data_IF_174607676118
#
_entry.id   IF_174607676118
#
_cell.length_a   1.000
_cell.length_b   1.000
_cell.length_c   1.000
_cell.angle_alpha   90.00
_cell.angle_beta   90.00
_cell.angle_gamma   90.00
#
_symmetry.space_group_name_H-M   'P 1'
#
loop_
_entity.id
_entity.type
_entity.pdbx_description
1 polymer ?
#
# COMPACT_ATOMS: atom_id res chain seq x y z
N UNK A 1 -20.55 3.10 -4.77
CA UNK A 1 -19.68 3.23 -5.43
C UNK A 1 -20.26 2.07 -6.58
N UNK A 2 -19.41 1.48 -7.47
CA UNK A 2 -19.35 1.04 -8.92
C UNK A 2 -20.19 -0.36 -8.19
N UNK A 3 -20.08 -1.05 -7.17
CA UNK A 3 -20.64 -2.15 -6.47
C UNK A 3 -22.06 -1.75 -6.28
N UNK A 4 -22.53 -0.57 -5.62
CA UNK A 4 -23.65 -0.55 -5.24
C UNK A 4 -24.77 0.18 -6.40
N UNK A 5 -24.03 0.20 -7.26
CA UNK A 5 -24.47 0.69 -9.25
C UNK A 5 -25.23 -0.59 -9.32
N UNK A 6 -24.82 -1.54 -9.45
CA UNK A 6 -24.97 -2.69 -10.04
C UNK A 6 -25.49 -4.39 -9.15
N UNK A 7 -25.54 -3.95 -7.99
CA UNK A 7 -25.65 -4.99 -6.62
C UNK A 7 -27.29 -5.58 -6.93
N UNK A 8 -27.91 -4.72 -7.56
CA UNK A 8 -29.19 -5.34 -8.29
C UNK A 8 -29.76 -5.55 -9.27
N UNK A 9 -28.20 -5.57 -10.18
CA UNK A 9 -29.03 -5.40 -11.74
C UNK A 9 -28.49 -7.19 -11.87
N UNK A 10 -29.56 -7.56 -12.85
CA UNK A 10 -29.53 -9.16 -12.75
C UNK A 10 -28.93 -9.30 -14.13
N UNK A 11 -28.55 -8.46 -15.15
CA UNK A 11 -27.90 -8.40 -16.19
C UNK A 11 -26.04 -8.29 -15.94
N UNK A 12 -25.60 -8.20 -14.61
CA UNK A 12 -24.23 -7.29 -14.36
C UNK A 12 -23.89 -8.68 -13.32
N UNK A 13 -22.46 -9.16 -13.86
CA UNK A 13 -21.86 -10.62 -12.93
C UNK A 13 -20.46 -10.37 -12.76
N UNK A 14 -20.18 -10.74 -11.50
CA UNK A 14 -18.71 -10.62 -11.21
C UNK A 14 -18.45 -12.23 -11.77
N UNK A 15 -17.18 -12.15 -12.13
CA UNK A 15 -15.88 -13.01 -12.71
C UNK A 15 -14.28 -13.46 -11.50
N UNK A 16 -14.99 -14.90 -11.91
CA UNK A 16 -13.26 -15.55 -10.93
C UNK A 16 -12.50 -16.33 -11.60
N UNK A 17 -11.48 -16.76 -11.30
CA UNK A 17 -10.67 -17.78 -11.88
C UNK A 17 -9.65 -18.27 -10.86
N UNK A 18 -9.76 -19.85 -10.32
CA UNK A 18 -9.51 -20.33 -9.52
C UNK A 18 -8.36 -21.77 -10.56
N UNK A 19 -7.46 -21.78 -9.49
CA UNK A 19 -6.27 -22.88 -9.85
C UNK A 19 -6.54 -23.99 -9.36
N UNK A 20 -6.42 -25.25 -10.41
CA UNK A 20 -6.57 -26.48 -9.44
C UNK A 20 -5.56 -26.85 -8.64
N UNK A 21 -5.72 -27.59 -7.39
CA UNK A 21 -4.59 -28.40 -6.61
C UNK A 21 -3.68 -29.34 -7.10
N UNK A 22 -4.53 -30.01 -8.43
CA UNK A 22 -3.33 -31.43 -9.15
C UNK A 22 -2.14 -30.21 -10.20
N UNK A 23 -0.82 -30.95 -10.25
CA UNK A 23 -0.19 -30.39 -10.79
C UNK A 23 -0.72 -30.50 -12.42
N UNK A 24 -0.90 -29.33 -13.20
CA UNK A 24 -1.60 -29.26 -14.57
C UNK A 24 -1.79 -28.26 -14.68
N UNK A 25 -1.73 -27.28 -16.13
CA UNK A 25 -1.82 -25.74 -16.74
C UNK A 25 -3.27 -25.88 -16.39
N UNK A 26 -4.27 -25.83 -15.80
CA UNK A 26 -5.74 -26.25 -14.95
C UNK A 26 -6.62 -25.17 -14.08
N UNK A 27 -7.27 -24.66 -14.84
CA UNK A 27 -8.04 -23.25 -13.75
C UNK A 27 -10.03 -23.94 -14.10
N UNK A 28 -10.51 -23.26 -12.93
CA UNK A 28 -11.80 -23.23 -13.20
C UNK A 28 -12.29 -21.54 -13.17
N UNK A 29 -13.03 -21.61 -14.55
CA UNK A 29 -13.35 -20.02 -14.82
C UNK A 29 -14.91 -20.16 -14.27
N UNK A 30 -15.33 -19.01 -13.39
CA UNK A 30 -16.49 -18.79 -12.86
C UNK A 30 -17.05 -17.42 -13.14
N UNK A 31 -18.86 -17.50 -13.32
CA UNK A 31 -19.33 -16.10 -13.62
C UNK A 31 -20.32 -16.20 -12.41
N UNK A 32 -20.67 -15.23 -11.43
CA UNK A 32 -21.82 -15.18 -10.76
C UNK A 32 -22.54 -14.07 -11.21
N UNK A 33 -23.91 -14.10 -10.87
CA UNK A 33 -24.96 -13.18 -10.38
C UNK A 33 -25.03 -11.74 -9.52
N UNK A 34 -24.43 -10.72 -10.04
CA UNK A 34 -24.48 -9.27 -9.02
C UNK A 34 -25.81 -9.21 -8.06
N UNK A 35 -26.72 -9.70 -8.63
CA UNK A 35 -28.21 -9.77 -8.13
C UNK A 35 -28.41 -10.17 -6.81
N UNK A 36 -27.58 -11.92 -6.81
CA UNK A 36 -28.43 -12.41 -6.19
C UNK A 36 -27.13 -13.61 -5.67
N UNK A 37 -26.10 -13.41 -6.29
CA UNK A 37 -24.20 -14.17 -5.92
C UNK A 37 -24.81 -15.72 -6.63
N UNK A 38 -25.57 -15.98 -7.00
CA UNK A 38 -25.93 -17.23 -7.82
C UNK A 38 -24.86 -17.73 -8.97
N UNK A 39 -24.18 -18.72 -9.27
CA UNK A 39 -23.36 -19.10 -10.04
C UNK A 39 -23.98 -19.64 -11.50
N UNK A 40 -24.20 -18.68 -12.21
CA UNK A 40 -24.31 -18.46 -13.52
C UNK A 40 -24.24 -19.55 -14.71
N UNK A 41 -22.56 -19.39 -15.13
CA UNK A 41 -21.96 -20.12 -15.57
C UNK A 41 -20.46 -20.82 -15.10
N UNK A 42 -19.82 -22.19 -14.99
CA UNK A 42 -18.43 -22.31 -14.73
C UNK A 42 -17.86 -22.89 -16.00
N UNK A 43 -16.59 -23.02 -15.93
CA UNK A 43 -15.44 -23.93 -17.27
C UNK A 43 -14.58 -24.53 -16.80
N UNK A 44 -14.08 -25.42 -16.83
CA UNK A 44 -12.52 -25.88 -16.57
C UNK A 44 -12.30 -25.53 -17.88
N UNK A 45 -10.53 -25.29 -17.42
CA UNK A 45 -10.09 -24.77 -18.78
C UNK A 45 -8.50 -24.94 -18.78
N UNK A 46 -7.80 -25.29 -19.90
CA UNK A 46 -6.51 -25.31 -19.67
C UNK A 46 -5.32 -24.30 -20.05
N UNK A 47 -4.59 -23.54 -19.27
CA UNK A 47 -3.98 -21.97 -19.40
C UNK A 47 -2.90 -22.19 -18.99
N UNK A 48 -1.91 -21.61 -19.23
CA UNK A 48 -0.60 -21.34 -18.69
C UNK A 48 -0.66 -20.39 -17.38
N UNK A 49 -1.29 -19.63 -16.79
CA UNK A 49 -1.41 -19.01 -15.75
C UNK A 49 -2.66 -18.37 -15.70
N UNK A 50 -2.93 -17.36 -14.25
CA UNK A 50 -4.29 -17.01 -13.52
C UNK A 50 -4.52 -16.03 -14.66
N UNK A 51 -3.52 -15.24 -14.94
CA UNK A 51 -4.29 -13.99 -15.70
C UNK A 51 -4.83 -14.83 -17.12
N UNK A 52 -4.89 -15.69 -17.83
CA UNK A 52 -5.21 -16.33 -18.93
C UNK A 52 -6.49 -17.15 -18.03
N UNK A 53 -6.45 -17.47 -17.02
CA UNK A 53 -7.91 -17.88 -16.40
C UNK A 53 -8.90 -17.07 -16.30
N UNK A 54 -8.45 -15.90 -15.72
CA UNK A 54 -9.22 -14.85 -15.54
C UNK A 54 -9.96 -14.20 -16.75
N UNK A 55 -9.06 -14.12 -18.04
CA UNK A 55 -9.98 -13.47 -19.59
C UNK A 55 -10.95 -14.64 -19.54
N UNK A 56 -10.92 -16.08 -19.38
CA UNK A 56 -11.58 -17.06 -19.96
C UNK A 56 -12.72 -16.64 -19.05
N UNK A 57 -13.16 -16.34 -17.64
CA UNK A 57 -13.85 -16.26 -16.59
C UNK A 57 -14.93 -14.93 -17.36
N UNK A 58 -14.19 -13.64 -17.91
CA UNK A 58 -14.71 -12.54 -19.04
C UNK A 58 -15.31 -13.36 -20.10
N UNK A 59 -14.47 -13.95 -20.81
CA UNK A 59 -15.31 -14.16 -22.09
C UNK A 59 -16.62 -15.59 -21.58
N UNK A 60 -16.25 -15.87 -20.40
CA UNK A 60 -17.78 -16.72 -20.40
C UNK A 60 -18.92 -15.96 -19.81
N UNK A 61 -18.75 -14.94 -19.47
CA UNK A 61 -19.82 -13.77 -18.96
C UNK A 61 -19.89 -13.37 -20.48
N UNK A 62 -19.26 -12.86 -21.20
CA UNK A 62 -19.23 -12.30 -22.46
C UNK A 62 -20.36 -12.98 -23.28
N UNK A 63 -20.09 -14.11 -23.38
CA UNK A 63 -20.71 -15.00 -24.23
C UNK A 63 -22.13 -15.35 -23.30
N UNK A 64 -22.24 -15.07 -22.35
CA UNK A 64 -24.05 -15.17 -21.29
C UNK A 64 -24.91 -13.92 -22.06
N UNK A 65 -25.63 -14.37 -22.59
CA UNK A 65 -26.91 -13.31 -23.57
C UNK A 65 -27.56 -12.58 -22.55
N UNK A 66 -27.40 -13.25 -21.19
CA UNK A 66 -28.11 -12.81 -20.00
C UNK A 66 -27.47 -11.80 -19.59
N UNK A 67 -25.99 -11.06 -19.55
CA UNK A 67 -25.17 -10.52 -19.05
C UNK A 67 -25.28 -9.29 -19.79
N UNK A 68 -25.37 -8.07 -19.18
CA UNK A 68 -24.86 -6.88 -19.83
C UNK A 68 -23.18 -6.39 -19.32
N UNK A 69 -23.20 -6.31 -18.38
CA UNK A 69 -22.11 -5.85 -17.85
C UNK A 69 -21.11 -6.85 -16.48
N UNK A 70 -19.77 -7.06 -17.01
CA UNK A 70 -19.15 -7.76 -16.40
C UNK A 70 -17.97 -7.00 -15.27
N UNK A 71 -17.97 -7.63 -14.10
CA UNK A 71 -17.53 -6.64 -13.06
C UNK A 71 -15.98 -7.94 -12.93
N UNK A 72 -15.16 -7.47 -12.87
CA UNK A 72 -13.83 -8.58 -12.67
C UNK A 72 -12.55 -7.63 -11.87
N UNK A 73 -11.99 -8.07 -10.91
CA UNK A 73 -10.92 -7.48 -9.68
C UNK A 73 -9.47 -7.61 -10.25
N UNK A 74 -9.45 -8.65 -11.83
CA UNK A 74 -7.89 -9.23 -12.76
C UNK A 74 -8.33 -7.72 -13.15
N UNK A 75 -6.91 -7.10 -13.21
CA UNK A 75 -6.72 -5.77 -13.47
C UNK A 75 -5.74 -5.78 -14.70
N UNK A 76 -5.30 -7.09 -15.18
CA UNK A 76 -4.63 -7.31 -16.03
C UNK A 76 -5.61 -8.05 -17.25
N UNK A 77 -6.43 -9.04 -17.17
CA UNK A 77 -7.48 -9.49 -17.60
C UNK A 77 -8.27 -8.27 -18.76
N UNK A 78 -9.32 -7.62 -17.84
CA UNK A 78 -9.44 -6.17 -18.06
C UNK A 78 -8.82 -5.72 -19.34
N UNK A 79 -7.47 -4.77 -19.13
CA UNK A 79 -6.93 -4.21 -19.91
C UNK A 79 -6.25 -5.43 -20.95
N UNK A 80 -6.48 -6.60 -21.39
CA UNK A 80 -6.39 -7.59 -22.21
C UNK A 80 -7.37 -7.32 -22.95
N UNK A 81 -8.78 -7.09 -22.45
CA UNK A 81 -9.71 -7.30 -23.20
C UNK A 81 -10.30 -6.06 -23.97
N UNK A 82 -9.23 -4.88 -23.47
CA UNK A 82 -9.74 -3.33 -23.87
C UNK A 82 -8.56 -3.28 -24.65
N UNK A 83 -7.14 -3.71 -25.09
CA UNK A 83 -6.38 -3.99 -26.18
C UNK A 83 -7.03 -5.02 -27.27
N UNK A 84 -7.98 -5.69 -27.12
CA UNK A 84 -8.61 -6.25 -27.99
C UNK A 84 -7.43 -7.88 -28.02
N UNK A 85 -6.55 -8.51 -27.25
CA UNK A 85 -5.74 -9.15 -27.38
C UNK A 85 -5.91 -10.11 -25.87
N UNK A 86 -6.85 -11.38 -26.12
CA UNK A 86 -7.00 -12.38 -25.13
C UNK A 86 -6.16 -13.51 -25.09
N UNK A 87 -5.93 -14.62 -24.70
CA UNK A 87 -5.50 -15.60 -24.82
C UNK A 87 -6.95 -16.67 -25.73
N UNK A 88 -5.85 -17.60 -26.28
CA UNK A 88 -6.50 -18.57 -27.52
C UNK A 88 -7.72 -19.22 -26.43
N UNK A 89 -7.67 -19.51 -25.61
CA UNK A 89 -8.83 -19.96 -24.81
C UNK A 89 -10.08 -19.06 -24.78
N UNK A 90 -9.51 -17.55 -24.60
CA UNK A 90 -10.60 -16.80 -24.12
C UNK A 90 -11.66 -16.79 -25.75
N UNK A 91 -10.36 -16.58 -26.90
CA UNK A 91 -10.79 -16.09 -27.85
C UNK A 91 -11.68 -17.31 -28.77
N UNK A 92 -11.59 -18.41 -28.03
CA UNK A 92 -12.33 -19.58 -28.59
C UNK A 92 -13.56 -19.56 -27.98
N UNK A 93 -13.88 -19.09 -26.81
CA UNK A 93 -15.43 -18.83 -26.42
C UNK A 93 -15.91 -17.96 -26.92
N UNK A 94 -15.53 -16.92 -27.33
CA UNK A 94 -16.06 -15.61 -27.99
C UNK A 94 -16.46 -16.07 -29.61
N UNK A 95 -15.39 -16.63 -29.88
CA UNK A 95 -15.87 -17.17 -31.77
C UNK A 95 -17.25 -17.96 -31.58
N UNK A 96 -16.75 -18.99 -30.27
CA UNK A 96 -17.94 -19.81 -30.31
C UNK A 96 -19.68 -19.22 -29.95
N UNK A 97 -19.43 -18.29 -28.94
CA UNK A 97 -20.45 -17.47 -29.16
C UNK A 97 -21.12 -16.57 -30.33
N UNK A 98 -20.23 -16.10 -31.29
CA UNK A 98 -20.86 -15.92 -32.54
C UNK A 98 -21.20 -16.29 -33.51
N UNK A 99 -20.49 -17.81 -33.65
CA UNK A 99 -20.93 -18.92 -34.25
C UNK A 99 -22.08 -19.61 -34.12
N UNK A 100 -22.62 -19.52 -32.54
CA UNK A 100 -24.06 -20.01 -32.38
C UNK A 100 -25.23 -19.32 -32.11
N UNK A 101 -24.44 -17.65 -32.66
CA UNK A 101 -26.15 -16.84 -32.38
C UNK A 101 -26.30 -16.48 -31.04
N UNK A 102 -25.33 -16.83 -30.16
CA UNK A 102 -25.31 -16.57 -28.80
C UNK A 102 -24.48 -15.03 -28.13
N UNK A 103 -24.09 -14.58 -29.42
CA UNK A 103 -23.76 -12.98 -29.38
C UNK A 103 -25.25 -12.19 -29.30
N UNK A 104 -24.84 -11.51 -28.39
CA UNK A 104 -26.12 -10.30 -28.58
C UNK A 104 -25.82 -8.90 -29.33
N UNK A 105 -26.98 -8.50 -29.32
CA UNK A 105 -27.31 -7.07 -30.14
C UNK A 105 -27.22 -6.49 -29.30
N UNK A 106 -25.64 -6.32 -28.68
CA UNK A 106 -25.37 -5.51 -27.53
C UNK A 106 -23.76 -4.97 -27.16
N UNK A 107 -23.11 -4.31 -26.56
CA UNK A 107 -22.19 -4.09 -26.29
C UNK A 107 -22.07 -4.69 -24.95
N UNK A 108 -20.53 -5.06 -24.41
CA UNK A 108 -19.93 -5.50 -23.20
C UNK A 108 -19.80 -4.85 -22.31
N UNK A 109 -20.13 -4.56 -21.49
CA UNK A 109 -19.39 -3.22 -20.63
C UNK A 109 -18.69 -4.26 -19.29
N UNK A 110 -17.40 -4.06 -19.51
CA UNK A 110 -15.84 -4.72 -18.76
C UNK A 110 -15.88 -3.59 -17.60
N UNK A 111 -15.85 -3.95 -16.34
CA UNK A 111 -15.10 -3.01 -15.12
C UNK A 111 -14.68 -3.39 -14.32
N UNK A 112 -13.33 -2.99 -14.21
CA UNK A 112 -12.73 -3.34 -12.94
C UNK A 112 -12.80 -2.60 -11.49
N UNK A 113 -12.64 -3.78 -10.59
CA UNK A 113 -12.89 -3.09 -9.38
C UNK A 113 -11.35 -3.62 -8.51
N UNK A 114 -10.79 -3.06 -7.58
CA UNK A 114 -10.14 -3.75 -6.67
C UNK A 114 -10.27 -4.95 -5.79
N UNK A 115 -9.48 -6.03 -5.79
CA UNK A 115 -9.99 -7.18 -5.16
C UNK A 115 -9.69 -6.88 -3.40
N UNK A 116 -10.81 -7.95 -3.07
CA UNK A 116 -10.74 -7.65 -1.42
C UNK A 116 -11.01 -6.56 -0.89
N UNK A 117 -12.09 -5.87 -1.76
CA UNK A 117 -13.00 -4.67 -1.14
C UNK A 117 -14.03 -4.72 -0.23
N UNK A 118 -13.88 -5.84 0.95
CA UNK A 118 -14.68 -6.03 1.92
C UNK A 118 -16.28 -5.46 1.80
N UNK A 119 -16.87 -5.77 2.94
CA UNK A 119 -18.33 -5.14 2.80
C UNK A 119 -18.46 -3.59 3.10
N UNK A 120 -17.03 -3.08 3.52
CA UNK A 120 -16.94 -1.39 3.79
C UNK A 120 -17.01 -0.76 2.58
N UNK A 121 -17.10 -1.20 1.47
CA UNK A 121 -17.28 -0.18 0.35
C UNK A 121 -18.51 -0.11 -0.39
N UNK A 122 -19.94 -0.38 0.38
CA UNK A 122 -20.99 -0.49 -0.39
C UNK A 122 -21.52 0.39 0.99
N UNK A 123 -21.44 1.95 0.63
CA UNK A 123 -22.56 2.55 1.37
C UNK A 123 -24.08 2.55 1.65
N UNK A 124 -24.27 1.38 1.05
CA UNK A 124 -25.43 1.24 0.91
C UNK A 124 -25.94 -0.31 1.99
N UNK A 125 -25.01 -0.76 2.44
CA UNK A 125 -24.91 -2.35 2.80
C UNK A 125 -24.70 -3.15 1.90
N UNK A 126 -24.63 -2.98 0.15
CA UNK A 126 -25.02 -4.33 -0.66
C UNK A 126 -24.21 -5.08 -0.57
N UNK A 127 -24.51 -6.57 -0.86
CA UNK A 127 -22.84 -7.50 -0.90
C UNK A 127 -22.31 -7.42 -1.99
N UNK A 128 -21.45 -7.65 -2.08
CA UNK A 128 -20.15 -7.44 -2.71
C UNK A 128 -20.27 -8.79 -3.26
N UNK A 129 -19.91 -9.50 -4.54
CA UNK A 129 -20.24 -10.88 -4.97
C UNK A 129 -18.74 -11.09 -5.59
N UNK A 130 -18.13 -10.47 -5.40
CA UNK A 130 -16.62 -10.37 -6.14
C UNK A 130 -16.40 -11.48 -5.07
N UNK A 131 -16.26 -12.26 -3.90
CA UNK A 131 -15.68 -13.01 -3.23
C UNK A 131 -16.52 -14.22 -3.28
N UNK A 132 -17.92 -13.72 -3.29
CA UNK A 132 -18.89 -15.04 -3.55
C UNK A 132 -18.39 -15.68 -4.80
N UNK A 133 -17.75 -15.22 -5.71
CA UNK A 133 -17.62 -15.80 -7.38
C UNK A 133 -15.59 -16.09 -6.83
N UNK A 134 -14.60 -15.50 -6.30
CA UNK A 134 -13.93 -16.05 -5.82
C UNK A 134 -14.24 -17.50 -5.11
N UNK A 135 -14.68 -17.92 -4.39
CA UNK A 135 -15.30 -19.14 -3.24
C UNK A 135 -15.77 -19.82 -3.94
N UNK A 136 -16.69 -19.17 -5.27
CA UNK A 136 -17.33 -20.61 -6.09
C UNK A 136 -16.10 -20.94 -6.94
N UNK A 137 -15.15 -20.67 -7.56
CA UNK A 137 -13.96 -20.64 -8.35
C UNK A 137 -13.22 -21.81 -7.58
N UNK A 138 -12.77 -21.19 -6.56
CA UNK A 138 -12.00 -22.36 -5.89
C UNK A 138 -12.73 -23.72 -5.03
N UNK A 139 -13.85 -23.44 -4.93
CA UNK A 139 -15.35 -24.43 -4.71
C UNK A 139 -14.96 -25.62 -5.46
N UNK A 140 -15.16 -25.23 -6.62
CA UNK A 140 -15.40 -26.39 -8.34
C UNK A 140 -14.01 -26.82 -8.45
N UNK A 141 -12.71 -26.15 -7.99
CA UNK A 141 -11.89 -27.03 -8.31
C UNK A 141 -11.90 -28.53 -7.64
N UNK A 142 -12.60 -28.74 -6.98
CA UNK A 142 -12.32 -30.25 -6.48
C UNK A 142 -13.56 -30.93 -6.87
N UNK A 143 -14.05 -31.30 -7.83
CA UNK A 143 -14.90 -31.75 -8.13
C UNK A 143 -15.27 -33.58 -8.55
N UNK A 144 -13.50 -33.74 -8.46
CA UNK A 144 -13.00 -35.15 -8.63
C UNK A 144 -13.05 -36.30 -7.12
N UNK A 145 -12.80 -35.51 -6.30
CA UNK A 145 -12.23 -35.71 -4.80
C UNK A 145 -13.20 -36.99 -4.45
N UNK A 146 -13.83 -37.27 -4.88
CA UNK A 146 -14.65 -39.13 -4.13
C UNK A 146 -13.78 -39.73 -4.03
N UNK A 147 -12.57 -39.92 -4.65
CA UNK A 147 -11.66 -41.20 -4.45
C UNK A 147 -9.97 -41.21 -4.53
N UNK A 148 -9.61 -39.76 -4.05
CA UNK A 148 -8.20 -38.90 -4.34
C UNK A 148 -7.91 -39.36 -3.37
N UNK A 149 -6.71 -39.92 -2.75
CA UNK A 149 -6.20 -39.65 -1.33
C UNK A 149 -5.53 -38.22 -1.26
N UNK A 150 -5.93 -37.64 -0.32
CA UNK A 150 -5.66 -36.12 0.16
C UNK A 150 -4.22 -36.29 0.39
N UNK A 151 -3.78 -36.14 -1.00
CA UNK A 151 -1.79 -36.21 -0.96
C UNK A 151 -1.53 -34.69 0.22
N UNK A 152 -1.18 -35.12 1.54
CA UNK A 152 -0.49 -34.88 2.53
C UNK A 152 0.59 -34.13 2.33
N UNK A 153 0.35 -33.03 1.53
CA UNK A 153 1.60 -32.21 0.84
C UNK A 153 1.23 -30.64 0.44
N UNK A 154 2.01 -30.28 1.82
CA UNK A 154 2.45 -28.31 1.98
C UNK A 154 0.76 -27.55 1.60
N UNK A 155 0.79 -26.46 2.34
CA UNK A 155 0.13 -25.09 1.73
C UNK A 155 -0.17 -24.98 0.69
N UNK A 156 -1.13 -25.40 -0.38
CA UNK A 156 -0.84 -24.98 -1.59
C UNK A 156 -1.42 -23.65 -1.71
N UNK A 157 -0.45 -22.41 -2.04
CA UNK A 157 -0.38 -21.36 -2.70
C UNK A 157 -1.14 -21.28 -4.27
N UNK A 158 -2.00 -21.29 -3.96
CA UNK A 158 -2.16 -20.51 -5.76
C UNK A 158 -1.39 -19.68 -6.18
N UNK A 159 -0.96 -19.99 -7.96
CA UNK A 159 -0.22 -19.14 -8.51
C UNK A 159 -0.84 -17.40 -8.34
N UNK A 160 -2.46 -17.65 -8.17
CA UNK A 160 -2.52 -16.08 -7.78
C UNK A 160 -2.06 -15.87 -6.41
N UNK A 161 -1.92 -16.07 -5.44
CA UNK A 161 -1.75 -15.94 -3.91
C UNK A 161 0.14 -15.73 -3.85
N UNK A 162 0.76 -16.15 -5.24
CA UNK A 162 2.37 -15.61 -5.02
C UNK A 162 2.66 -14.22 -5.70
N UNK A 163 3.44 -14.28 -4.38
CA UNK A 163 4.12 -12.79 -4.72
C UNK A 163 5.25 -13.11 -6.22
N UNK A 164 5.61 -12.68 -6.85
CA UNK A 164 5.97 -13.25 -8.34
C UNK A 164 6.56 -12.15 -8.19
N UNK A 165 5.73 -10.58 -8.17
CA UNK A 165 6.91 -9.34 -8.81
C UNK A 165 7.37 -8.61 -7.96
N UNK A 166 8.65 -8.30 -8.53
CA UNK A 166 9.50 -7.50 -7.23
C UNK A 166 9.20 -6.82 -6.48
N UNK A 167 8.01 -5.52 -7.40
CA UNK A 167 7.24 -4.56 -5.88
C UNK A 167 5.99 -5.37 -4.90
N UNK A 168 5.75 -6.48 -5.71
CA UNK A 168 5.35 -7.04 -3.99
C UNK A 168 6.16 -7.61 -3.19
N UNK A 169 7.22 -8.71 -3.95
CA UNK A 169 8.00 -8.98 -2.99
C UNK A 169 8.98 -7.52 -1.98
N UNK A 170 9.43 -6.33 -2.49
CA UNK A 170 9.89 -5.28 -1.54
C UNK A 170 9.25 -4.69 -0.90
N UNK A 171 7.50 -4.86 -1.55
CA UNK A 171 6.60 -4.31 -0.11
C UNK A 171 6.02 -5.03 0.77
N UNK A 172 6.38 -6.32 0.21
CA UNK A 172 6.48 -7.48 2.26
C UNK A 172 7.39 -7.02 3.00
N UNK A 173 8.66 -7.39 2.50
CA UNK A 173 9.85 -7.06 2.74
C UNK A 173 10.03 -5.87 3.85
N UNK A 174 9.53 -4.70 3.07
CA UNK A 174 9.49 -2.90 3.39
C UNK A 174 8.30 -3.24 4.48
N UNK A 175 7.15 -4.02 4.34
CA UNK A 175 6.18 -3.55 5.74
C UNK A 175 6.45 -4.54 6.46
N UNK A 176 6.97 -5.73 6.28
CA UNK A 176 7.65 -6.73 7.56
C UNK A 176 8.70 -6.27 8.43
N UNK A 177 9.65 -4.98 7.46
CA UNK A 177 10.49 -4.99 8.71
C UNK A 177 10.00 -3.27 9.43
N UNK A 178 8.70 -2.82 9.25
CA UNK A 178 8.40 -1.55 9.44
C UNK A 178 8.07 -1.72 10.99
N UNK A 179 8.90 -1.10 11.93
CA UNK A 179 8.90 -1.27 13.71
C UNK A 179 8.16 0.16 13.76
N UNK A 180 8.37 0.98 13.07
CA UNK A 180 7.99 2.55 13.67
C UNK A 180 6.75 3.23 12.36
N UNK A 181 5.46 3.83 12.79
CA UNK A 181 4.44 4.12 11.96
C UNK A 181 5.14 5.19 11.14
N UNK A 182 4.45 5.35 9.33
CA UNK A 182 4.75 6.85 8.69
C UNK A 182 4.83 7.62 9.11
N UNK A 183 5.61 9.31 8.69
CA UNK A 183 4.88 10.43 8.75
C UNK A 183 3.82 10.34 8.59
N UNK A 184 2.87 11.11 8.99
CA UNK A 184 1.52 11.53 8.84
C UNK A 184 1.56 12.31 7.42
N UNK A 185 0.66 11.91 6.31
CA UNK A 185 0.12 12.67 5.26
C UNK A 185 0.92 14.15 5.19
N UNK A 186 -0.08 14.75 6.09
CA UNK A 186 -0.30 15.90 6.27
C UNK A 186 1.05 16.76 6.54
N UNK A 187 2.25 16.39 7.23
CA UNK A 187 3.35 16.82 7.75
C UNK A 187 3.94 17.23 6.24
N UNK A 188 4.31 18.36 6.55
CA UNK A 188 5.44 19.27 5.69
C UNK A 188 6.55 17.91 5.24
N UNK A 189 7.20 18.26 3.98
CA UNK A 189 8.55 17.43 3.82
C UNK A 189 9.93 17.45 4.96
N UNK A 190 9.56 18.73 5.34
CA UNK A 190 10.78 19.22 6.12
C UNK A 190 10.39 18.30 7.44
N UNK A 191 8.68 18.46 7.73
CA UNK A 191 8.69 18.04 9.27
C UNK A 191 8.41 16.59 8.89
N UNK A 192 8.11 15.41 8.25
CA UNK A 192 8.43 14.43 8.47
C UNK A 192 10.06 13.80 8.13
N UNK A 193 10.79 14.80 7.41
CA UNK A 193 12.36 14.31 7.80
C UNK A 193 12.81 14.28 9.25
N UNK A 194 12.46 15.54 9.67
CA UNK A 194 13.13 15.70 11.27
C UNK A 194 12.27 14.35 12.05
N UNK A 195 10.81 13.72 12.16
CA UNK A 195 10.55 13.24 12.47
C UNK A 195 10.84 11.78 12.26
N UNK A 196 11.48 11.41 11.01
CA UNK A 196 12.27 10.17 10.44
C UNK A 196 13.57 9.97 11.33
N UNK A 197 14.38 11.02 11.12
CA UNK A 197 15.63 11.11 12.18
C UNK A 197 15.23 11.23 13.54
N UNK A 198 14.32 11.57 13.83
CA UNK A 198 14.00 11.28 15.52
C UNK A 198 13.79 9.73 15.86
N UNK A 199 13.13 8.99 15.34
CA UNK A 199 12.41 7.84 14.95
C UNK A 199 13.37 6.80 14.86
N UNK A 200 14.50 7.39 13.73
CA UNK A 200 15.76 6.56 13.92
C UNK A 200 17.14 6.79 14.48
N UNK A 201 16.81 7.93 15.28
CA UNK A 201 17.98 8.27 15.90
C UNK A 201 19.14 9.07 15.51
N UNK A 202 18.96 9.51 14.22
CA UNK A 202 20.01 10.71 13.81
C UNK A 202 19.42 11.44 13.30
N UNK A 203 18.57 12.74 14.13
CA UNK A 203 18.79 13.90 14.57
C UNK A 203 20.31 14.65 14.30
N UNK A 204 20.01 15.63 13.40
CA UNK A 204 21.45 16.17 13.46
C UNK A 204 21.48 17.36 14.34
N UNK A 205 22.04 16.94 15.51
CA UNK A 205 22.77 17.34 16.28
C UNK A 205 23.84 17.58 16.55
N UNK A 206 24.73 18.82 17.34
CA UNK A 206 26.17 19.42 17.07
C UNK A 206 27.03 18.00 16.87
N UNK A 207 26.71 16.94 18.21
CA UNK A 207 27.37 15.48 17.72
C UNK A 207 27.60 15.28 16.39
N UNK A 208 26.44 14.79 15.81
CA UNK A 208 26.50 14.78 14.66
C UNK A 208 27.17 15.75 13.51
N UNK A 209 26.74 16.90 13.48
CA UNK A 209 26.63 18.10 12.89
C UNK A 209 28.46 18.58 12.54
N UNK A 210 29.21 18.14 13.24
CA UNK A 210 30.56 18.51 13.49
C UNK A 210 30.87 17.65 12.51
N UNK A 211 30.62 16.44 12.04
CA UNK A 211 31.58 15.07 11.41
C UNK A 211 30.61 15.47 9.79
N UNK A 212 29.46 16.05 9.59
CA UNK A 212 28.95 16.61 8.21
C UNK A 212 29.04 18.07 7.74
N UNK A 213 29.19 18.92 8.52
CA UNK A 213 29.31 20.52 8.16
C UNK A 213 30.42 20.73 9.55
N UNK A 214 31.72 20.40 9.34
CA UNK A 214 32.93 20.56 10.48
C UNK A 214 33.04 22.29 10.31
N UNK A 215 33.01 23.15 9.20
CA UNK A 215 33.28 24.27 9.34
C UNK A 215 31.91 25.33 9.61
N UNK A 216 30.93 24.50 9.98
CA UNK A 216 29.79 25.61 11.04
C UNK A 216 29.39 24.78 12.49
N UNK A 217 30.42 23.69 12.60
CA UNK A 217 30.43 23.03 13.74
C UNK A 217 31.94 22.51 14.58
N UNK A 218 32.28 23.22 15.16
CA UNK A 218 33.73 23.21 15.10
C UNK A 218 33.84 22.31 16.47
N UNK A 219 32.88 22.04 17.14
CA UNK A 219 32.62 21.06 18.52
C UNK A 219 31.55 20.17 18.68
N UNK A 220 31.12 19.39 19.33
CA UNK A 220 29.74 18.96 19.57
C UNK A 220 29.43 19.14 21.57
N UNK A 221 29.84 20.52 22.17
CA UNK A 221 29.30 20.86 22.95
C UNK A 221 27.94 21.74 23.15
N UNK A 222 27.04 21.47 24.23
CA UNK A 222 26.10 21.78 24.13
C UNK A 222 26.30 23.33 23.86
N UNK A 223 25.21 24.20 23.05
CA UNK A 223 25.08 25.36 23.05
C UNK A 223 24.71 26.23 24.64
N UNK A 224 23.69 25.61 25.35
CA UNK A 224 23.38 26.19 26.06
C UNK A 224 24.10 26.22 27.67
N UNK A 225 24.16 24.78 28.21
CA UNK A 225 24.90 24.51 28.98
C UNK A 225 26.34 24.74 29.37
N UNK A 226 27.26 24.64 27.90
CA UNK A 226 28.45 24.71 27.81
C UNK A 226 29.60 23.59 28.15
N UNK A 227 29.07 22.97 28.55
CA UNK A 227 29.32 21.23 29.85
C UNK A 227 29.56 19.76 29.20
N UNK A 228 28.59 19.73 29.03
CA UNK A 228 27.83 18.71 27.92
C UNK A 228 28.05 18.33 26.66
N UNK A 229 28.26 16.70 26.53
CA UNK A 229 27.95 17.02 24.50
C UNK A 229 26.54 16.78 24.28
N UNK A 230 26.31 17.71 23.36
CA UNK A 230 24.84 18.05 22.21
C UNK A 230 24.57 16.68 21.79
N UNK A 231 24.32 15.66 22.44
CA UNK A 231 23.51 14.37 22.37
C UNK A 231 21.76 14.56 21.76
N UNK A 232 21.24 13.95 21.40
CA UNK A 232 19.79 13.67 21.31
C UNK A 232 19.02 13.84 22.87
N UNK A 233 19.54 12.83 22.92
CA UNK A 233 18.86 12.54 24.94
C UNK A 233 19.46 13.84 25.35
N UNK A 234 20.55 14.65 25.60
CA UNK A 234 20.66 15.43 26.52
C UNK A 234 19.92 17.05 25.84
N UNK A 235 19.75 17.30 24.34
CA UNK A 235 18.91 18.43 24.53
C UNK A 235 17.20 18.35 24.63
N UNK A 236 16.91 17.14 24.44
CA UNK A 236 15.26 16.76 24.35
C UNK A 236 15.19 16.67 26.14
N UNK A 237 16.15 16.13 26.94
CA UNK A 237 15.84 16.63 28.30
C UNK A 237 15.60 17.95 28.64
N UNK A 238 16.10 18.76 27.53
CA UNK A 238 16.57 20.42 27.75
C UNK A 238 17.54 20.22 29.23
N UNK A 239 18.69 20.51 29.13
CA UNK A 239 19.44 20.77 30.08
C UNK A 239 19.33 22.32 30.39
N UNK A 240 18.73 22.85 30.79
CA UNK A 240 18.23 24.17 31.43
C UNK A 240 17.04 23.95 31.97
N UNK A 241 16.05 23.42 31.79
CA UNK A 241 14.71 23.12 32.89
C UNK A 241 15.07 21.20 33.49
N UNK A 242 15.60 21.13 32.89
CA UNK A 242 16.11 19.24 33.81
C UNK A 242 17.61 18.70 33.53
N UNK A 243 18.17 19.69 34.44
CA UNK A 243 19.64 19.74 34.18
C UNK A 243 20.71 18.17 34.34
N UNK A 244 19.31 17.81 35.81
CA UNK A 244 19.57 16.49 35.91
C UNK A 244 19.63 14.79 35.36
N UNK A 245 18.22 15.39 34.48
CA UNK A 245 17.97 14.06 33.58
C UNK A 245 19.01 13.95 32.55
N UNK A 246 19.00 15.62 31.85
CA UNK A 246 20.24 15.95 30.89
C UNK A 246 21.66 15.04 30.83
N UNK A 247 22.16 14.74 31.99
CA UNK A 247 23.28 14.65 32.38
C UNK A 247 23.20 13.25 32.72
N UNK A 248 22.27 12.35 33.56
CA UNK A 248 22.67 11.08 33.81
C UNK A 248 21.73 10.03 33.07
N UNK A 249 20.71 10.58 32.08
CA UNK A 249 19.98 9.67 31.05
C UNK A 249 20.51 9.47 29.61
N UNK A 250 20.64 8.43 28.79
CA UNK A 250 21.65 8.19 27.63
C UNK A 250 20.24 8.36 26.73
N UNK A 251 18.54 7.91 27.36
CA UNK A 251 17.44 7.60 26.13
C UNK A 251 16.64 9.12 26.34
N UNK A 252 16.35 9.04 25.44
CA UNK A 252 15.21 9.97 25.25
C UNK A 252 14.25 10.05 26.35
N UNK A 253 13.75 11.19 26.05
CA UNK A 253 12.67 11.69 27.43
C UNK A 253 10.79 10.07 26.89
N UNK A 254 10.61 9.67 27.53
CA UNK A 254 9.80 9.12 27.10
C UNK A 254 8.44 9.35 25.98
N UNK A 255 8.14 10.72 26.21
CA UNK A 255 6.82 11.35 25.45
C UNK A 255 7.74 11.15 24.23
N UNK A 256 9.15 11.84 23.90
CA UNK A 256 9.37 11.43 22.56
C UNK A 256 9.54 10.16 22.01
N UNK A 257 10.14 8.87 22.65
CA UNK A 257 9.55 7.66 22.51
C UNK A 257 8.37 6.75 22.03
N UNK A 258 7.62 7.42 22.70
CA UNK A 258 6.03 7.19 22.29
C UNK A 258 5.43 8.09 21.44
N UNK A 259 5.91 9.23 21.33
CA UNK A 259 5.54 10.27 19.81
C UNK A 259 6.17 9.93 18.35
N UNK A 260 7.76 8.99 18.26
CA UNK A 260 8.27 8.51 17.83
C UNK A 260 7.24 7.11 17.27
N UNK A 261 6.58 6.48 18.07
CA UNK A 261 6.07 5.27 17.88
C UNK A 261 4.27 5.71 17.66
N UNK A 262 3.91 6.91 17.59
CA UNK A 262 2.63 7.43 16.94
C UNK A 262 2.21 7.48 15.86
N UNK A 263 0.93 7.29 15.27
CA UNK A 263 0.85 7.91 13.89
C UNK A 263 -0.39 9.00 14.04
N UNK A 264 -0.37 9.61 15.08
CA UNK A 264 -1.40 10.59 15.12
C UNK A 264 -0.94 12.05 14.66
N UNK A 265 -1.32 13.01 13.77
CA UNK A 265 -1.12 13.88 13.26
C UNK A 265 -0.57 14.93 13.86
N UNK A 266 -1.44 15.10 15.58
CA UNK A 266 -0.92 16.36 16.16
C UNK A 266 0.28 16.09 17.12
N UNK A 267 0.54 14.99 17.13
CA UNK A 267 1.42 13.83 18.19
C UNK A 267 2.85 14.55 17.68
N UNK A 268 3.01 13.83 16.12
CA UNK A 268 3.80 13.93 15.09
C UNK A 268 4.23 15.38 15.03
N UNK A 269 2.99 16.22 14.68
CA UNK A 269 3.85 17.82 14.69
C UNK A 269 3.96 18.50 16.08
N UNK A 270 3.66 18.40 17.36
CA UNK A 270 4.06 18.68 18.73
C UNK A 270 5.80 17.94 18.82
N UNK A 271 6.16 16.95 18.84
CA UNK A 271 7.26 16.23 18.77
C UNK A 271 8.50 17.35 17.50
N UNK A 272 8.09 17.35 16.31
CA UNK A 272 8.82 17.80 15.62
C UNK A 272 8.98 19.49 15.91
N UNK A 273 8.31 19.76 16.14
CA UNK A 273 8.25 21.54 16.33
C UNK A 273 9.11 21.67 17.97
N UNK A 274 8.50 20.68 18.98
CA UNK A 274 9.76 20.71 19.94
C UNK A 274 11.58 20.21 19.50
N UNK A 275 11.63 19.33 18.60
CA UNK A 275 12.67 18.80 18.14
C UNK A 275 13.36 20.10 17.36
N UNK A 276 12.78 20.41 16.57
CA UNK A 276 13.21 21.63 15.59
C UNK A 276 13.56 22.84 16.51
N UNK A 277 12.76 23.40 17.63
CA UNK A 277 13.27 24.11 18.66
C UNK A 277 14.48 24.23 19.47
N UNK A 278 14.73 22.70 19.88
CA UNK A 278 15.92 22.11 20.60
C UNK A 278 16.94 22.03 19.65
N UNK A 279 16.91 21.96 18.23
CA UNK A 279 18.02 21.92 17.39
C UNK A 279 18.47 23.65 16.85
N UNK A 280 17.41 24.12 16.78
CA UNK A 280 17.60 25.84 16.63
C UNK A 280 18.81 26.22 17.60
N UNK A 281 18.46 26.11 18.78
CA UNK A 281 18.87 26.11 20.24
C UNK A 281 20.71 26.41 20.02
N UNK A 282 20.46 25.16 19.38
CA UNK A 282 22.06 24.37 19.00
C UNK A 282 23.11 25.26 18.27
N UNK A 283 22.11 25.97 16.85
CA UNK A 283 23.28 26.89 16.15
C UNK A 283 23.74 27.87 16.72
N UNK A 284 25.19 28.00 15.60
CA UNK A 284 25.82 29.16 16.33
C UNK A 284 25.07 30.24 16.41
N UNK A 285 25.04 31.14 17.38
CA UNK A 285 24.87 32.59 16.75
C UNK A 285 26.21 33.08 16.47
N UNK A 286 25.84 33.83 14.98
CA UNK A 286 26.79 34.25 14.12
C UNK A 286 27.42 35.79 14.92
N UNK A 287 28.50 35.37 15.78
CA UNK A 287 29.43 36.23 16.69
C UNK A 287 30.33 36.53 15.54
N UNK A 288 29.25 37.50 14.41
CA UNK A 288 30.10 38.23 13.35
C UNK A 288 30.04 39.84 13.98
N UNK A 289 30.45 40.27 15.08
CA UNK A 289 30.76 41.86 15.15
C UNK A 289 31.07 42.80 13.74
N UNK A 290 29.81 42.99 13.16
CA UNK A 290 30.11 44.39 12.21
C UNK A 290 28.82 45.15 12.59
N UNK A 291 29.20 46.15 12.87
CA UNK A 291 28.38 47.15 12.50
C UNK A 291 27.93 47.83 12.18
N UNK A 292 26.70 47.75 11.55
CA UNK A 292 26.06 48.35 10.06
C UNK A 292 24.78 48.34 9.73
N UNK A 293 23.79 49.01 9.63
CA UNK A 293 22.82 49.29 9.20
C UNK A 293 21.22 48.22 9.94
N UNK A 294 20.53 49.31 10.04
CA UNK A 294 19.27 48.61 10.86
C UNK A 294 18.15 48.28 9.28
N UNK A 295 17.43 47.18 9.00
CA UNK A 295 16.53 46.50 8.44
C UNK A 295 15.83 45.71 9.00
N UNK A 296 14.98 45.55 9.43
CA UNK A 296 14.23 44.29 9.47
C UNK A 296 12.84 44.48 8.26
N UNK A 297 11.87 43.33 8.93
CA UNK A 297 12.28 42.18 8.86
C UNK A 297 11.29 41.15 7.47
N UNK A 298 11.77 39.76 7.21
CA UNK A 298 11.17 38.75 6.88
C UNK A 298 12.08 38.08 6.20
N UNK A 299 12.03 36.39 6.38
CA UNK A 299 12.98 35.47 5.78
C UNK A 299 13.66 34.42 6.71
N UNK A 300 12.73 33.46 6.74
CA UNK A 300 13.35 32.62 7.37
C UNK A 300 13.95 31.91 6.64
N UNK A 301 15.98 31.73 7.32
CA UNK A 301 17.06 31.14 6.29
C UNK A 301 16.34 29.53 5.61
N UNK A 302 16.23 29.78 4.23
CA UNK A 302 15.84 27.96 3.73
C UNK A 302 17.03 27.57 3.84
N UNK A 303 17.35 25.95 4.14
CA UNK A 303 18.26 25.38 3.80
C UNK A 303 18.68 25.45 2.62
N UNK A 304 20.09 25.08 2.44
CA UNK A 304 20.96 25.57 0.81
C UNK A 304 20.27 24.66 0.51
N UNK A 305 19.91 24.85 -1.09
CA UNK A 305 19.74 24.39 -1.98
C UNK A 305 20.75 23.48 -2.44
N UNK A 306 20.92 22.23 -2.04
CA UNK A 306 21.95 21.13 -3.07
C UNK A 306 21.52 20.98 -4.51
N UNK A 307 22.52 21.99 -4.78
CA UNK A 307 22.40 21.89 -6.45
C UNK A 307 23.72 20.86 -6.73
N UNK A 308 23.30 19.74 -7.61
CA UNK A 308 23.06 19.01 -7.94
C UNK A 308 24.95 18.62 -8.56
#
# INVERSE_FOLDING_TARGET
AIVDRYAQDERAVYVDAAEYQDPGDAYTAVVVSASNGATRAAASTRVRNSHQAEEVAIALAVADPGCDTVISDSRTAVLSFAKGRVCGAAARILRAATTTGRDRDGAVVIKWIPAHMGSEVTVNGNPNHNETASVAARGLTNRAAANGTVSRGGEWFSTKDRMTTYNEIVKWYRLGRRVVPPPHSELKREEAVIFRQLQTGSLLTPVLAKHIYPGLYADDTCGLCKKARATASHLLWDCELNPREASEKTTLPPQFEDAARCSELEVQRWAVRLVTTALDRQRARDDGGGEGARGGPTGSPSWPRIEK
#
